data_IF_955989398241
#
_entry.id   IF_955989398241
#
_cell.length_a   1.000
_cell.length_b   1.000
_cell.length_c   1.000
_cell.angle_alpha   90.00
_cell.angle_beta   90.00
_cell.angle_gamma   90.00
#
_symmetry.space_group_name_H-M   'P 1'
#
loop_
_entity.id
_entity.type
_entity.pdbx_description
1 polymer ?
#
# COMPACT_ATOMS: atom_id res chain seq x y z
N UNK A 1 -22.71 8.48 -2.22
CA UNK A 1 -23.06 7.00 -3.25
C UNK A 1 -21.65 7.05 -4.46
N UNK A 2 -20.60 7.99 -3.89
CA UNK A 2 -19.33 8.42 -4.37
C UNK A 2 -18.18 8.18 -3.88
N UNK A 3 -18.23 6.99 -2.98
CA UNK A 3 -17.57 7.00 -1.53
C UNK A 3 -16.64 5.57 -1.47
N UNK A 4 -16.86 5.09 -2.59
CA UNK A 4 -15.35 4.09 -2.59
C UNK A 4 -14.47 4.26 -3.50
N UNK A 5 -14.28 5.07 -4.75
CA UNK A 5 -13.39 4.66 -5.89
C UNK A 5 -12.50 5.45 -5.71
N UNK A 6 -12.64 6.69 -4.97
CA UNK A 6 -10.78 7.82 -4.82
C UNK A 6 -9.89 6.75 -4.00
N UNK A 7 -10.52 5.52 -2.91
CA UNK A 7 -9.73 5.54 -2.14
C UNK A 7 -8.94 4.07 -2.87
N UNK A 8 -8.66 3.76 -4.18
CA UNK A 8 -8.49 2.69 -4.67
C UNK A 8 -7.51 3.29 -5.60
N UNK A 9 -7.20 4.78 -6.10
CA UNK A 9 -6.20 5.32 -6.62
C UNK A 9 -5.45 5.97 -5.79
N UNK A 10 -5.17 5.47 -5.06
CA UNK A 10 -3.84 5.50 -3.41
C UNK A 10 -3.35 4.65 -4.27
N UNK A 11 -3.00 3.32 -4.82
CA UNK A 11 -1.58 2.06 -5.32
C UNK A 11 -1.13 3.16 -5.94
N UNK A 12 -1.62 3.96 -6.79
CA UNK A 12 -0.49 4.28 -8.39
C UNK A 12 0.61 5.27 -7.09
N UNK A 13 0.46 5.57 -6.23
CA UNK A 13 0.71 6.54 -5.77
C UNK A 13 2.08 6.59 -4.38
N UNK A 14 2.49 5.19 -4.27
CA UNK A 14 3.24 4.74 -3.11
C UNK A 14 4.43 4.70 -2.84
N UNK A 15 5.30 5.02 -3.96
CA UNK A 15 6.70 4.98 -3.75
C UNK A 15 7.09 6.17 -4.72
N UNK A 16 6.83 7.41 -4.12
CA UNK A 16 7.92 8.49 -4.60
C UNK A 16 9.43 7.93 -4.35
N UNK A 17 10.56 7.30 -3.74
CA UNK A 17 11.26 6.73 -3.81
C UNK A 17 11.95 5.64 -3.24
N UNK A 18 10.97 4.34 -3.35
CA UNK A 18 11.36 2.80 -3.05
C UNK A 18 11.72 2.13 -4.41
N UNK A 19 11.91 3.17 -5.85
CA UNK A 19 11.88 2.30 -6.31
C UNK A 19 13.45 1.98 -6.99
N UNK A 20 14.72 2.96 -6.55
CA UNK A 20 16.05 2.21 -6.67
C UNK A 20 16.55 1.60 -6.08
N UNK A 21 16.21 0.92 -5.22
CA UNK A 21 17.19 -0.12 -4.12
C UNK A 21 16.54 -1.59 -3.70
N UNK A 22 15.37 -1.53 -4.33
CA UNK A 22 14.49 -3.00 -4.26
C UNK A 22 15.09 -3.68 -4.66
N UNK A 23 15.51 -3.54 -6.22
CA UNK A 23 15.98 -4.20 -7.06
C UNK A 23 17.23 -5.07 -6.63
N UNK A 24 18.41 -4.26 -6.31
CA UNK A 24 19.17 -5.46 -6.46
C UNK A 24 19.38 -6.84 -4.87
N UNK A 25 18.28 -6.09 -3.93
CA UNK A 25 17.87 -6.92 -2.74
C UNK A 25 17.07 -8.02 -2.93
N UNK A 26 16.39 -7.96 -3.82
CA UNK A 26 15.14 -9.31 -4.22
C UNK A 26 16.22 -10.49 -4.82
N UNK A 27 16.96 -10.01 -5.83
CA UNK A 27 17.48 -11.27 -6.78
C UNK A 27 18.84 -11.58 -5.97
N UNK A 28 19.04 -10.85 -4.90
CA UNK A 28 20.36 -11.88 -3.78
C UNK A 28 19.66 -12.59 -3.01
N UNK A 29 18.34 -12.31 -2.48
CA UNK A 29 17.10 -13.22 -1.55
C UNK A 29 16.36 -14.23 -2.26
N UNK A 30 15.22 -13.72 -3.24
CA UNK A 30 14.70 -14.63 -3.73
C UNK A 30 15.88 -16.24 -4.43
N UNK A 31 16.84 -15.87 -5.04
CA UNK A 31 17.87 -16.94 -5.24
C UNK A 31 18.29 -17.93 -4.25
N UNK A 32 17.95 -17.18 -2.69
CA UNK A 32 18.54 -18.54 -1.85
C UNK A 32 17.41 -18.87 -0.74
N UNK A 33 16.31 -18.52 -0.81
CA UNK A 33 14.88 -19.05 -0.31
C UNK A 33 14.25 -20.12 -0.89
N UNK A 34 14.34 -20.66 -2.16
CA UNK A 34 13.83 -21.94 -2.69
C UNK A 34 14.47 -23.13 -2.40
N UNK A 35 14.94 -22.99 -1.04
CA UNK A 35 16.01 -24.42 -0.81
C UNK A 35 15.90 -25.14 0.41
N UNK A 36 15.23 -24.62 1.19
CA UNK A 36 15.14 -25.06 2.92
C UNK A 36 13.90 -24.76 2.88
N UNK A 37 12.46 -25.31 3.00
CA UNK A 37 11.06 -25.43 4.12
C UNK A 37 11.79 -26.21 5.34
N UNK A 38 11.58 -25.44 6.56
CA UNK A 38 11.42 -26.05 7.99
C UNK A 38 11.96 -24.99 9.07
N UNK A 39 10.55 -24.15 9.60
CA UNK A 39 10.77 -24.41 11.27
C UNK A 39 9.97 -23.25 11.88
N UNK A 40 9.52 -24.24 13.12
CA UNK A 40 7.97 -23.26 14.09
C UNK A 40 8.59 -22.34 14.94
N UNK A 41 8.49 -21.24 14.97
CA UNK A 41 7.77 -20.74 16.40
C UNK A 41 8.51 -20.73 17.64
N UNK A 42 8.67 -19.93 18.61
CA UNK A 42 8.65 -19.74 20.09
C UNK A 42 8.81 -18.64 21.02
N UNK A 43 7.44 -18.32 21.55
CA UNK A 43 7.05 -17.18 22.43
C UNK A 43 7.67 -16.68 23.55
N UNK A 44 8.80 -15.68 24.07
CA UNK A 44 8.80 -15.12 25.26
C UNK A 44 9.32 -13.83 25.17
N UNK A 45 8.70 -12.76 25.78
CA UNK A 45 9.01 -11.99 26.74
C UNK A 45 8.55 -10.96 27.05
N UNK A 46 7.80 -10.38 28.01
CA UNK A 46 7.05 -8.89 28.92
C UNK A 46 8.76 -8.73 29.14
N UNK A 47 9.12 -7.52 29.34
CA UNK A 47 9.36 -6.31 30.97
C UNK A 47 9.70 -5.24 30.45
N UNK A 48 9.98 -4.19 30.69
CA UNK A 48 10.65 -3.08 31.54
C UNK A 48 10.33 -1.34 30.24
N UNK A 49 10.13 -0.83 30.29
CA UNK A 49 10.40 0.32 29.22
C UNK A 49 11.69 1.30 29.91
N UNK A 50 12.18 1.10 28.67
CA UNK A 50 13.57 2.05 28.31
C UNK A 50 13.71 3.05 26.76
N UNK A 51 14.02 4.26 26.74
CA UNK A 51 13.60 4.84 25.84
C UNK A 51 14.18 4.17 24.31
N UNK A 52 15.65 3.15 24.15
CA UNK A 52 15.86 2.83 22.93
C UNK A 52 14.51 1.38 22.12
N UNK A 53 13.47 1.50 23.11
CA UNK A 53 12.28 1.02 22.29
C UNK A 53 11.43 1.47 21.32
N UNK A 54 11.41 2.89 21.62
CA UNK A 54 10.66 3.62 20.53
C UNK A 54 10.13 3.70 19.15
N UNK A 55 11.45 3.00 18.52
CA UNK A 55 11.15 2.53 17.16
C UNK A 55 10.51 1.03 17.44
N UNK A 56 10.44 0.16 17.82
CA UNK A 56 10.16 -0.83 17.91
C UNK A 56 8.44 -0.61 18.06
N UNK A 57 7.99 -0.38 18.87
CA UNK A 57 6.52 0.05 18.99
C UNK A 57 5.30 0.64 18.25
N UNK A 58 6.07 2.38 18.28
CA UNK A 58 5.72 2.84 17.28
C UNK A 58 6.01 3.37 15.78
N UNK A 59 7.02 2.38 15.46
CA UNK A 59 7.10 1.75 14.12
C UNK A 59 7.61 3.31 13.10
N UNK A 60 7.42 4.52 13.88
CA UNK A 60 8.19 5.45 13.52
C UNK A 60 9.30 5.93 13.87
N UNK A 61 10.10 6.46 13.39
CA UNK A 61 11.72 7.34 13.85
C UNK A 61 11.05 8.32 15.04
N UNK A 62 11.98 8.89 15.49
CA UNK A 62 11.88 10.05 16.27
C UNK A 62 11.86 11.23 15.27
N UNK A 63 12.13 11.25 14.50
CA UNK A 63 12.21 12.77 13.33
C UNK A 63 10.62 12.79 12.83
N UNK A 64 10.17 11.64 12.16
CA UNK A 64 9.10 11.35 11.63
C UNK A 64 7.76 11.52 12.77
N UNK A 65 8.23 10.88 14.14
CA UNK A 65 6.80 11.14 15.15
C UNK A 65 7.15 12.68 15.13
N UNK A 66 8.21 13.61 15.43
CA UNK A 66 8.49 14.79 15.70
C UNK A 66 7.44 15.89 14.86
N UNK A 67 7.41 15.92 13.30
CA UNK A 67 7.55 16.06 12.18
C UNK A 67 5.55 15.94 12.68
N UNK A 68 5.27 14.62 12.39
CA UNK A 68 3.68 14.34 12.35
C UNK A 68 3.28 15.19 13.52
N UNK A 69 3.65 15.40 14.97
CA UNK A 69 3.14 15.90 16.00
C UNK A 69 3.00 17.68 15.66
N UNK A 70 4.02 17.94 15.06
CA UNK A 70 4.29 19.58 14.84
C UNK A 70 2.60 20.00 13.70
N UNK A 71 2.87 18.87 12.38
CA UNK A 71 1.88 18.98 11.84
C UNK A 71 0.02 19.02 12.35
N UNK A 72 0.41 17.97 12.80
CA UNK A 72 -1.10 17.82 13.50
C UNK A 72 -1.50 18.96 14.74
N UNK A 73 -0.47 19.57 15.40
CA UNK A 73 -0.80 20.30 16.42
C UNK A 73 -1.59 21.19 16.63
N UNK A 74 -2.16 21.80 15.64
CA UNK A 74 -3.38 22.89 15.37
C UNK A 74 -4.19 22.60 15.61
N UNK A 75 -4.77 21.18 14.91
CA UNK A 75 -6.04 20.61 14.84
C UNK A 75 -5.99 19.62 16.51
N UNK A 76 -5.43 19.00 16.99
CA UNK A 76 -5.30 17.76 17.90
C UNK A 76 -5.27 18.36 19.55
N UNK A 77 -4.48 20.16 19.00
CA UNK A 77 -3.94 20.52 20.59
C UNK A 77 -5.21 20.76 21.55
N UNK A 78 -5.22 20.73 22.60
CA UNK A 78 -6.61 20.89 23.44
C UNK A 78 -5.87 21.87 24.59
N UNK A 79 -6.33 22.69 24.96
CA UNK A 79 -5.89 24.12 25.84
C UNK A 79 -6.12 23.22 27.85
N UNK A 80 -5.84 24.05 28.20
CA UNK A 80 -5.58 23.58 30.06
C UNK A 80 -7.12 24.21 30.31
N UNK A 81 -7.47 23.17 31.98
CA UNK A 81 -8.60 24.19 32.19
C UNK A 81 -7.95 24.04 34.06
N UNK A 82 -9.07 25.34 34.53
CA UNK A 82 -8.82 25.68 36.08
C UNK A 82 -8.85 23.78 36.70
N UNK A 83 -9.42 22.91 36.46
CA UNK A 83 -9.91 21.73 36.94
C UNK A 83 -8.57 20.51 36.75
N UNK A 84 -7.79 20.59 35.67
CA UNK A 84 -7.61 19.91 34.56
C UNK A 84 -6.50 19.94 33.67
N UNK A 85 -5.05 19.34 33.76
CA UNK A 85 -4.14 20.00 32.57
C UNK A 85 -4.78 18.34 31.72
N UNK A 86 -5.22 19.80 30.18
CA UNK A 86 -5.21 18.44 29.31
C UNK A 86 -3.74 17.40 28.84
N UNK A 87 -4.37 16.64 27.98
CA UNK A 87 -3.03 15.78 27.64
C UNK A 87 -2.58 16.49 26.31
N UNK A 88 -1.11 16.21 27.10
CA UNK A 88 -0.13 17.03 26.10
C UNK A 88 -0.34 16.50 24.26
N UNK A 89 -0.30 16.81 23.21
CA UNK A 89 -0.48 16.61 21.96
C UNK A 89 0.52 15.57 21.60
N UNK A 90 2.07 15.66 21.80
CA UNK A 90 2.56 14.79 21.76
C UNK A 90 2.29 13.14 21.99
N UNK A 91 1.61 13.32 23.44
CA UNK A 91 1.18 12.48 24.09
C UNK A 91 -0.31 11.41 23.46
N UNK A 92 -1.06 12.58 22.86
CA UNK A 92 -2.33 12.19 22.35
C UNK A 92 -1.89 11.36 20.90
N UNK A 93 -0.82 11.69 19.92
CA UNK A 93 -0.05 11.22 18.79
C UNK A 93 0.16 9.77 19.37
N UNK A 94 1.36 10.06 20.47
CA UNK A 94 1.60 8.72 20.75
C UNK A 94 0.60 7.75 20.91
N UNK A 95 -0.52 7.73 21.84
CA UNK A 95 -1.49 6.72 21.55
C UNK A 95 -2.11 5.99 20.41
N UNK A 96 -2.49 7.41 19.65
CA UNK A 96 -2.89 6.86 18.50
C UNK A 96 -2.04 6.14 17.05
N UNK A 97 -0.40 6.05 17.29
CA UNK A 97 0.45 5.87 16.72
C UNK A 97 0.47 4.43 17.33
N UNK A 98 0.02 4.66 18.28
CA UNK A 98 0.43 3.07 19.32
C UNK A 98 -0.47 2.01 18.68
N UNK A 99 -2.35 2.92 18.83
CA UNK A 99 -3.20 1.63 17.81
C UNK A 99 -2.37 1.79 16.63
N UNK A 100 -2.42 2.01 15.75
CA UNK A 100 -2.02 1.95 14.36
C UNK A 100 -1.21 0.91 14.18
N UNK A 101 -0.27 1.10 14.63
CA UNK A 101 1.36 0.42 15.17
C UNK A 101 1.18 -1.13 15.06
N UNK A 102 0.57 -1.42 16.23
CA UNK A 102 0.39 -2.29 17.20
C UNK A 102 -1.02 -3.16 16.67
N UNK A 103 -2.28 -2.69 16.35
CA UNK A 103 -3.76 -3.04 16.62
C UNK A 103 -4.40 -3.46 17.77
N UNK A 104 -3.40 -2.85 19.18
CA UNK A 104 -3.64 -3.55 20.40
C UNK A 104 -5.14 -2.79 20.48
N UNK A 105 -5.67 -3.52 21.83
CA UNK A 105 -7.11 -3.03 22.21
C UNK A 105 -7.02 -1.54 22.94
N UNK A 106 -7.99 -1.09 22.69
CA UNK A 106 -8.24 -0.11 23.43
C UNK A 106 -7.84 -0.12 25.42
N UNK A 107 -8.67 -0.98 25.75
CA UNK A 107 -8.15 -1.28 26.94
C UNK A 107 -6.84 -1.62 27.77
N UNK A 108 -6.07 -2.17 27.15
CA UNK A 108 -4.59 -2.40 26.90
C UNK A 108 -3.38 -1.03 27.17
N UNK A 109 -4.15 -0.37 25.76
CA UNK A 109 -3.17 1.31 25.28
C UNK A 109 -3.67 1.90 26.04
N UNK A 110 -5.12 1.94 27.13
CA UNK A 110 -5.32 2.44 28.39
C UNK A 110 -4.39 2.45 29.47
N UNK A 111 -4.08 1.09 29.78
CA UNK A 111 -3.33 0.60 31.38
C UNK A 111 -1.68 1.32 30.69
N UNK A 112 -1.28 1.20 29.39
CA UNK A 112 -0.18 1.32 29.19
C UNK A 112 0.31 3.06 28.80
N UNK A 113 -1.24 3.92 28.74
CA UNK A 113 -0.90 5.00 28.98
C UNK A 113 -1.19 5.89 29.81
N UNK A 114 -1.84 5.14 30.68
CA UNK A 114 -2.59 5.61 32.25
C UNK A 114 -3.69 6.45 31.43
N UNK A 115 -4.22 6.46 30.83
CA UNK A 115 -5.69 7.43 30.46
C UNK A 115 -6.60 6.80 30.73
N UNK A 116 -7.89 6.94 30.34
CA UNK A 116 -9.42 6.52 30.21
C UNK A 116 -9.31 5.73 29.02
N UNK A 117 -10.19 4.59 28.92
CA UNK A 117 -10.32 4.10 27.37
C UNK A 117 -10.71 4.74 26.56
N UNK A 118 -12.24 5.57 27.41
CA UNK A 118 -12.59 6.85 26.04
C UNK A 118 -11.49 8.03 25.60
N UNK A 119 -10.76 8.01 26.37
CA UNK A 119 -9.72 8.93 26.15
C UNK A 119 -9.03 8.44 25.06
N UNK A 120 -8.21 7.45 24.88
CA UNK A 120 -7.86 6.41 23.84
C UNK A 120 -8.41 6.47 22.77
N UNK A 121 -9.27 6.05 22.52
CA UNK A 121 -10.68 6.24 21.60
C UNK A 121 -10.67 7.58 20.95
N UNK A 122 -10.82 8.47 21.50
CA UNK A 122 -10.90 9.90 21.01
C UNK A 122 -9.44 10.32 20.76
N UNK A 123 -8.16 10.06 21.24
CA UNK A 123 -7.29 10.25 20.56
C UNK A 123 -6.82 9.66 19.11
N UNK A 124 -7.19 8.31 19.22
CA UNK A 124 -7.06 7.47 17.66
C UNK A 124 -8.48 8.31 16.77
N UNK A 125 -9.05 8.41 16.99
CA UNK A 125 -10.14 9.37 16.27
C UNK A 125 -10.07 10.75 15.66
N UNK A 126 -9.56 11.97 16.61
CA UNK A 126 -9.04 12.92 16.38
C UNK A 126 -7.51 13.11 15.72
N UNK A 127 -6.78 12.02 16.02
CA UNK A 127 -5.29 11.67 15.16
C UNK A 127 -5.84 11.46 13.25
N UNK A 128 -6.97 10.36 13.46
CA UNK A 128 -7.04 9.66 12.01
C UNK A 128 -7.62 11.25 10.89
N UNK A 129 -9.10 12.18 11.96
CA UNK A 129 -9.41 13.10 11.21
C UNK A 129 -8.27 14.23 10.89
N UNK A 130 -7.50 14.57 12.26
CA UNK A 130 -6.47 15.62 11.67
C UNK A 130 -5.51 15.21 10.27
N UNK A 131 -5.01 13.85 10.34
CA UNK A 131 -4.54 12.69 9.13
C UNK A 131 -5.06 13.51 8.34
N UNK A 132 -6.63 13.07 7.96
CA UNK A 132 -6.84 13.31 6.73
C UNK A 132 -7.07 14.71 6.31
N UNK A 133 -7.35 15.82 7.55
CA UNK A 133 -7.49 17.12 7.07
C UNK A 133 -5.85 18.09 6.61
N UNK A 134 -4.92 17.35 7.57
CA UNK A 134 -3.63 18.37 7.07
C UNK A 134 -2.26 17.44 6.29
N UNK A 135 -2.88 16.11 6.61
CA UNK A 135 -1.34 15.70 6.11
C UNK A 135 -1.29 14.75 4.78
N UNK A 136 -2.80 14.49 4.70
CA UNK A 136 -3.32 13.53 3.07
C UNK A 136 -3.32 14.26 1.58
N UNK A 137 -3.31 15.98 2.00
CA UNK A 137 -3.10 16.18 0.96
C UNK A 137 -1.32 17.05 0.60
N UNK A 138 -0.61 16.78 1.74
CA UNK A 138 0.87 16.91 1.71
C UNK A 138 1.45 15.63 0.94
N UNK A 139 1.04 14.72 1.49
CA UNK A 139 1.74 13.34 1.06
C UNK A 139 1.16 12.32 -0.26
N UNK A 140 0.01 12.72 0.05
CA UNK A 140 -1.24 11.89 -1.51
C UNK A 140 -1.69 12.75 -1.93
N UNK A 141 -1.11 12.58 -3.47
CA UNK A 141 -1.56 13.39 -4.38
C UNK A 141 -1.28 12.87 -6.13
N UNK A 142 -2.68 12.61 -6.72
CA UNK A 142 -3.16 12.14 -8.19
C UNK A 142 -1.66 12.57 -9.07
N UNK A 143 -1.18 11.44 -9.61
CA UNK A 143 0.26 11.72 -10.71
C UNK A 143 -0.60 12.32 -12.16
N UNK A 144 -0.06 13.63 -12.49
CA UNK A 144 -0.04 14.22 -13.45
C UNK A 144 0.76 13.53 -14.72
N UNK A 145 0.58 13.88 -16.00
CA UNK A 145 0.81 13.71 -17.17
C UNK A 145 2.82 13.24 -17.22
N UNK A 146 2.93 14.49 -16.61
CA UNK A 146 4.84 13.68 -16.62
C UNK A 146 4.93 12.76 -15.68
N UNK A 147 4.20 12.98 -14.13
CA UNK A 147 4.43 11.77 -13.24
C UNK A 147 4.51 10.46 -14.03
N UNK A 148 2.77 10.10 -14.81
CA UNK A 148 2.75 8.96 -15.11
C UNK A 148 4.19 8.68 -16.18
N UNK A 149 4.28 9.34 -16.98
CA UNK A 149 5.55 9.26 -17.78
C UNK A 149 6.89 9.18 -17.05
N UNK A 150 7.05 9.25 -15.72
CA UNK A 150 8.14 9.21 -14.80
C UNK A 150 7.82 7.59 -14.34
N UNK A 151 6.70 7.18 -14.21
CA UNK A 151 6.34 5.98 -13.89
C UNK A 151 6.29 4.78 -14.59
N UNK A 152 5.94 5.34 -16.08
CA UNK A 152 5.47 4.18 -17.13
C UNK A 152 7.35 3.91 -17.44
N UNK A 153 8.28 5.04 -17.61
CA UNK A 153 9.38 4.71 -17.52
C UNK A 153 10.87 4.00 -16.48
N UNK A 154 9.87 3.86 -15.35
CA UNK A 154 10.54 3.19 -14.14
C UNK A 154 10.15 2.04 -14.63
N UNK A 155 8.94 1.35 -14.82
CA UNK A 155 8.40 0.19 -14.96
C UNK A 155 8.85 -0.76 -16.26
N UNK A 156 8.94 0.34 -17.20
CA UNK A 156 9.92 -0.36 -17.97
C UNK A 156 11.30 -0.46 -18.34
N UNK A 157 12.42 0.33 -17.32
CA UNK A 157 13.42 -0.20 -17.05
C UNK A 157 13.43 -1.65 -16.19
N UNK A 158 12.48 -1.14 -15.12
CA UNK A 158 12.79 -2.54 -14.14
C UNK A 158 12.06 -3.64 -14.30
N UNK A 159 10.95 -4.26 -15.08
CA UNK A 159 10.61 -4.81 -15.64
C UNK A 159 10.24 -5.16 -17.05
N UNK A 160 10.62 -4.25 -17.84
CA UNK A 160 10.08 -4.06 -19.07
C UNK A 160 8.76 -4.29 -19.84
N UNK A 161 7.91 -3.45 -18.66
CA UNK A 161 6.81 -3.10 -19.20
C UNK A 161 5.99 -1.77 -19.18
N UNK A 162 6.52 -1.57 -20.89
CA UNK A 162 6.43 0.01 -21.28
C UNK A 162 4.93 -0.01 -20.98
N UNK A 163 4.61 1.51 -20.80
CA UNK A 163 3.46 2.24 -20.35
C UNK A 163 2.79 2.27 -19.50
N UNK A 164 3.32 0.70 -18.27
CA UNK A 164 3.14 0.37 -17.60
C UNK A 164 3.38 1.52 -16.50
N UNK A 165 2.16 2.07 -15.84
CA UNK A 165 2.16 3.47 -14.39
C UNK A 165 1.87 2.80 -13.15
N UNK A 166 1.57 1.47 -13.20
CA UNK A 166 0.81 0.90 -11.79
C UNK A 166 0.53 -0.44 -11.55
N UNK A 167 0.61 -1.15 -10.40
CA UNK A 167 -0.25 -2.18 -10.20
C UNK A 167 -1.37 -1.81 -8.74
N UNK A 168 -2.38 -2.65 -9.32
CA UNK A 168 -3.73 -2.80 -8.26
C UNK A 168 -3.96 -3.76 -7.77
N UNK A 169 -4.52 -4.03 -6.63
CA UNK A 169 -4.58 -5.83 -5.81
C UNK A 169 -5.81 -5.58 -5.06
N UNK A 170 -6.99 -6.09 -4.90
CA UNK A 170 -7.73 -6.53 -4.03
C UNK A 170 -8.92 -5.95 -3.90
N UNK A 171 -9.42 -5.17 -4.77
CA UNK A 171 -10.55 -4.69 -4.20
C UNK A 171 -11.84 -5.40 -5.24
N UNK A 172 -12.53 -6.10 -4.88
CA UNK A 172 -14.03 -6.69 -5.79
C UNK A 172 -14.77 -5.64 -5.39
N UNK A 173 -14.16 -4.25 -6.12
CA UNK A 173 -15.30 -3.48 -6.68
C UNK A 173 -14.96 -2.96 -8.14
N UNK A 174 -15.59 -3.36 -8.96
CA UNK A 174 -15.75 -2.85 -10.27
C UNK A 174 -14.31 -1.43 -10.02
N UNK A 175 -13.76 -1.16 -10.69
CA UNK A 175 -13.24 0.28 -10.83
C UNK A 175 -13.67 0.84 -12.05
N UNK A 176 -14.22 1.82 -12.01
CA UNK A 176 -14.16 2.43 -13.18
C UNK A 176 -13.55 3.46 -13.33
N UNK A 177 -12.38 3.52 -14.54
CA UNK A 177 -11.76 4.36 -14.86
C UNK A 177 -12.63 5.48 -14.27
N UNK A 178 -11.42 6.96 -14.58
CA UNK A 178 -12.43 8.22 -14.21
C UNK A 178 -12.26 8.70 -15.41
N UNK A 179 -13.01 9.23 -16.18
CA UNK A 179 -13.47 9.48 -17.58
C UNK A 179 -12.74 10.27 -18.02
N UNK A 180 -11.86 11.12 -17.21
CA UNK A 180 -11.06 12.58 -17.82
C UNK A 180 -9.54 11.87 -17.69
N UNK A 181 -9.26 10.81 -17.20
CA UNK A 181 -7.83 10.08 -16.56
C UNK A 181 -7.04 10.43 -17.53
N UNK A 182 -6.18 10.77 -17.92
CA UNK A 182 -4.71 11.02 -18.99
C UNK A 182 -4.28 9.54 -19.35
N UNK A 183 -4.51 8.22 -19.12
CA UNK A 183 -4.04 7.56 -19.46
C UNK A 183 -4.12 7.06 -20.98
N UNK A 184 -5.02 7.74 -21.65
CA UNK A 184 -5.29 7.56 -23.41
C UNK A 184 -4.41 8.81 -23.90
N UNK A 185 -3.85 10.09 -22.95
CA UNK A 185 -3.52 10.53 -23.49
C UNK A 185 -1.92 10.52 -24.26
N UNK A 186 -1.45 9.98 -23.83
CA UNK A 186 0.48 9.72 -24.18
C UNK A 186 -0.02 8.11 -24.86
N UNK A 187 0.58 8.10 -25.92
CA UNK A 187 0.51 6.43 -26.52
C UNK A 187 2.16 6.07 -27.14
N UNK A 188 2.55 4.49 -26.83
CA UNK A 188 3.38 4.41 -27.94
C UNK A 188 2.38 3.08 -28.75
N UNK A 189 3.18 3.33 -30.19
CA UNK A 189 3.34 1.85 -30.77
C UNK A 189 3.96 1.02 -30.75
N UNK A 190 2.95 -0.34 -30.01
CA UNK A 190 4.01 -1.41 -29.93
C UNK A 190 3.50 -2.44 -30.67
N UNK A 191 4.22 -3.25 -31.11
CA UNK A 191 3.59 -4.70 -32.16
C UNK A 191 2.60 -3.82 -33.06
N UNK A 192 2.62 -3.07 -33.98
CA UNK A 192 0.98 -2.45 -33.93
C UNK A 192 0.46 -1.49 -33.40
N UNK A 193 0.04 -1.83 -32.23
CA UNK A 193 -1.33 -1.13 -31.58
C UNK A 193 -0.75 0.13 -30.92
N UNK A 194 -1.21 0.95 -30.75
CA UNK A 194 -0.91 2.10 -30.14
C UNK A 194 -1.54 1.97 -28.96
N UNK A 195 -0.37 1.66 -27.63
CA UNK A 195 -0.75 1.42 -26.07
C UNK A 195 -0.56 2.75 -25.33
N UNK A 196 -1.48 3.49 -24.59
CA UNK A 196 -1.44 4.05 -23.79
C UNK A 196 -1.04 3.84 -22.61
N UNK A 197 -0.91 4.81 -21.41
CA UNK A 197 -0.73 4.17 -20.05
C UNK A 197 -1.24 3.33 -19.44
N UNK A 198 -1.39 2.47 -19.00
CA UNK A 198 -1.99 1.37 -18.66
C UNK A 198 -1.66 0.98 -16.93
N UNK A 199 -2.66 0.48 -16.41
CA UNK A 199 -2.18 -0.61 -14.82
C UNK A 199 -2.44 -2.07 -14.75
N UNK A 200 -1.91 -2.84 -13.94
CA UNK A 200 -1.66 -4.47 -14.32
C UNK A 200 -2.53 -4.48 -12.93
N UNK A 201 -3.58 -5.15 -12.79
CA UNK A 201 -4.79 -5.60 -11.93
C UNK A 201 -4.44 -7.45 -11.57
N UNK A 202 -4.98 -7.42 -10.76
CA UNK A 202 -5.09 -9.02 -10.66
C UNK A 202 -6.24 -9.84 -11.84
N UNK A 203 -6.28 -11.02 -11.44
CA UNK A 203 -7.47 -11.66 -12.47
C UNK A 203 -8.57 -11.59 -12.06
N UNK A 204 -9.17 -10.71 -11.17
CA UNK A 204 -10.40 -10.79 -10.57
C UNK A 204 -11.16 -9.36 -11.34
N UNK A 205 -10.50 -8.33 -11.76
CA UNK A 205 -11.03 -7.63 -12.63
C UNK A 205 -11.02 -7.58 -14.08
N UNK A 206 -11.76 -6.61 -14.50
CA UNK A 206 -12.45 -6.39 -15.77
C UNK A 206 -11.40 -6.54 -17.20
N UNK A 207 -10.75 -6.78 -18.20
CA UNK A 207 -10.03 -6.55 -19.14
C UNK A 207 -10.21 -5.23 -19.57
N UNK A 208 -9.37 -3.96 -19.90
CA UNK A 208 -9.29 -3.04 -20.18
C UNK A 208 -8.50 -2.43 -21.02
N UNK A 209 -8.30 -1.25 -22.01
CA UNK A 209 -7.40 -1.01 -22.46
C UNK A 209 -6.39 -0.34 -21.40
N UNK A 210 -6.69 0.52 -20.65
CA UNK A 210 -6.29 0.91 -19.38
C UNK A 210 -5.94 -0.09 -18.13
N UNK A 211 -6.18 -1.35 -18.30
CA UNK A 211 -6.60 -2.09 -17.39
C UNK A 211 -6.03 -3.63 -17.73
N UNK A 212 -4.40 -3.96 -17.84
CA UNK A 212 -3.53 -5.40 -18.15
C UNK A 212 -4.31 -6.49 -16.68
N UNK A 213 -4.93 -7.68 -17.34
CA UNK A 213 -4.84 -8.48 -16.13
C UNK A 213 -3.95 -9.76 -16.72
N UNK A 214 -3.37 -10.89 -16.05
CA UNK A 214 -2.85 -12.01 -16.99
C UNK A 214 -3.98 -13.04 -17.22
N UNK A 215 -3.51 -13.89 -17.88
CA UNK A 215 -4.43 -15.03 -18.83
C UNK A 215 -4.80 -15.75 -17.72
N UNK A 216 -5.99 -16.38 -17.39
CA UNK A 216 -6.13 -17.42 -16.37
C UNK A 216 -5.90 -19.07 -16.87
N UNK A 217 -5.38 -19.40 -16.18
CA UNK A 217 -4.52 -20.46 -15.32
C UNK A 217 -5.65 -21.70 -15.60
N UNK A 218 -5.83 -22.17 -16.56
CA UNK A 218 -6.71 -23.59 -16.66
C UNK A 218 -5.60 -24.77 -17.04
N UNK A 219 -4.56 -24.61 -16.89
CA UNK A 219 -3.45 -25.28 -17.12
C UNK A 219 -3.19 -25.88 -18.91
N UNK A 220 -3.76 -24.92 -19.45
CA UNK A 220 -3.05 -24.63 -20.94
C UNK A 220 -2.72 -23.67 -21.86
N UNK A 221 -2.07 -23.02 -20.53
CA UNK A 221 -1.41 -21.60 -21.40
C UNK A 221 -0.07 -21.94 -21.70
N UNK A 222 -0.24 -21.26 -23.06
CA UNK A 222 0.90 -21.12 -24.09
C UNK A 222 2.34 -20.88 -23.76
N UNK A 223 3.60 -21.28 -24.29
CA UNK A 223 4.62 -20.75 -23.26
C UNK A 223 4.84 -18.98 -23.26
N UNK A 224 4.03 -18.49 -24.67
CA UNK A 224 4.21 -17.06 -24.37
C UNK A 224 2.85 -16.33 -23.37
N UNK A 225 2.24 -17.17 -23.15
CA UNK A 225 1.08 -16.50 -21.90
C UNK A 225 1.77 -17.34 -20.41
N UNK A 226 2.81 -18.06 -20.59
CA UNK A 226 3.33 -18.15 -19.88
C UNK A 226 4.82 -16.95 -19.32
N UNK A 227 5.31 -16.58 -20.25
CA UNK A 227 6.07 -15.59 -20.32
C UNK A 227 5.50 -13.80 -19.83
N UNK A 228 4.33 -13.67 -20.38
CA UNK A 228 3.33 -12.40 -20.39
C UNK A 228 3.03 -12.37 -18.76
N UNK A 229 2.68 -14.01 -18.16
CA UNK A 229 1.77 -13.74 -17.16
C UNK A 229 3.27 -13.72 -15.36
N UNK A 230 3.94 -13.93 -16.17
CA UNK A 230 5.46 -14.08 -15.56
C UNK A 230 6.27 -12.65 -15.08
N UNK A 231 5.91 -11.65 -16.37
CA UNK A 231 6.24 -10.36 -16.61
C UNK A 231 5.18 -9.44 -15.80
N UNK A 232 3.64 -9.69 -15.81
CA UNK A 232 2.89 -9.17 -15.28
C UNK A 232 2.62 -8.98 -13.76
N UNK A 233 3.41 -10.82 -13.14
CA UNK A 233 3.36 -11.05 -11.76
C UNK A 233 4.80 -10.19 -11.22
N UNK A 234 5.75 -10.19 -12.10
CA UNK A 234 6.80 -9.41 -11.59
C UNK A 234 6.69 -7.88 -11.55
N UNK A 235 5.97 -7.52 -12.12
CA UNK A 235 5.86 -5.86 -12.00
C UNK A 235 4.68 -6.02 -10.81
N UNK A 236 3.55 -6.63 -10.51
CA UNK A 236 2.71 -6.64 -9.99
C UNK A 236 3.69 -6.69 -8.16
N UNK A 237 4.18 -7.49 -8.14
CA UNK A 237 4.65 -7.43 -6.77
C UNK A 237 5.60 -6.32 -6.05
N UNK A 238 5.58 -5.65 -6.65
CA UNK A 238 6.08 -4.23 -6.16
C UNK A 238 4.96 -3.99 -5.28
N UNK A 239 3.54 -4.01 -5.92
CA UNK A 239 1.95 -3.40 -5.12
C UNK A 239 2.24 -4.30 -3.26
N UNK A 240 2.18 -5.88 -3.98
CA UNK A 240 2.46 -6.70 -2.99
C UNK A 240 3.15 -6.53 -1.51
N UNK A 241 4.77 -6.03 -2.03
CA UNK A 241 5.32 -5.72 -1.32
C UNK A 241 5.27 -4.52 -0.63
N UNK A 242 4.51 -3.22 -1.38
CA UNK A 242 4.09 -2.24 -0.47
C UNK A 242 2.91 -2.48 0.59
N UNK A 243 2.37 -3.29 0.08
CA UNK A 243 1.00 -3.71 0.64
C UNK A 243 1.51 -4.25 1.56
N UNK A 244 2.24 -5.32 2.16
CA UNK A 244 3.06 -6.47 3.17
C UNK A 244 4.28 -5.44 3.86
N UNK A 245 5.33 -4.43 3.46
CA UNK A 245 5.57 -3.64 4.73
C UNK A 245 4.40 -2.26 5.00
N UNK A 246 3.53 -2.10 4.75
CA UNK A 246 2.84 -1.24 4.75
C UNK A 246 1.69 -2.00 6.23
N UNK A 247 1.19 -3.34 5.93
CA UNK A 247 0.88 -4.12 6.95
C UNK A 247 1.23 -4.63 7.93
N UNK A 248 2.75 -4.69 7.68
CA UNK A 248 3.94 -5.12 8.73
C UNK A 248 4.26 -3.81 9.52
N UNK A 249 4.02 -2.80 8.96
CA UNK A 249 4.34 -1.43 9.68
C UNK A 249 3.20 -1.21 10.43
N UNK A 250 2.08 -1.32 10.16
CA UNK A 250 0.32 -1.12 10.99
C UNK A 250 -0.17 -2.49 10.82
N UNK A 251 -0.10 -2.87 11.99
CA UNK A 251 -0.93 -4.27 12.58
C UNK A 251 -2.13 -3.81 13.06
N UNK A 252 -2.66 -2.68 12.99
CA UNK A 252 -4.19 -2.43 12.90
C UNK A 252 -5.17 -3.11 11.50
N UNK A 253 -4.20 -2.99 10.37
CA UNK A 253 -4.27 -3.50 9.23
C UNK A 253 -4.70 -5.10 9.18
N UNK A 254 -3.57 -5.58 10.07
CA UNK A 254 -3.76 -7.10 9.73
C UNK A 254 -5.03 -7.71 10.54
N UNK A 255 -5.45 -6.99 11.63
CA UNK A 255 -6.28 -7.50 12.92
C UNK A 255 -7.72 -7.18 12.61
N UNK A 256 -8.83 -7.46 13.58
CA UNK A 256 -10.00 -7.38 13.31
C UNK A 256 -9.85 -6.14 14.26
N UNK A 257 -10.73 -5.10 13.65
CA UNK A 257 -10.50 -3.60 14.54
C UNK A 257 -12.31 -3.33 15.05
N UNK A 258 -12.53 -3.61 16.22
CA UNK A 258 -13.89 -3.17 16.54
C UNK A 258 -13.64 -1.50 16.72
N UNK A 259 -14.35 -1.17 15.31
CA UNK A 259 -14.39 0.05 15.55
C UNK A 259 -15.68 0.09 14.37
N UNK A 260 -16.42 1.31 13.99
CA UNK A 260 -17.21 1.63 13.32
C UNK A 260 -16.84 1.52 11.63
N UNK A 261 -17.66 1.12 10.83
CA UNK A 261 -16.96 0.59 9.12
C UNK A 261 -15.84 1.98 8.53
N UNK A 262 -16.58 3.42 8.67
CA UNK A 262 -16.00 4.91 8.33
C UNK A 262 -14.90 5.11 9.37
N UNK A 263 -14.52 4.74 10.60
CA UNK A 263 -13.01 5.03 11.46
C UNK A 263 -12.35 4.46 10.36
N UNK A 264 -12.95 2.78 10.47
CA UNK A 264 -11.77 1.49 9.62
C UNK A 264 -11.58 2.37 7.95
N UNK A 265 -12.30 2.76 7.44
CA UNK A 265 -11.53 3.34 6.48
C UNK A 265 -10.57 4.68 6.48
N UNK A 266 -10.84 5.62 7.17
CA UNK A 266 -9.95 6.63 8.07
C UNK A 266 -8.84 6.12 8.19
N UNK A 267 -8.37 4.87 9.46
CA UNK A 267 -7.65 4.47 9.59
C UNK A 267 -6.65 3.77 8.19
N UNK A 268 -7.23 3.50 7.83
CA UNK A 268 -6.85 2.90 6.82
C UNK A 268 -6.02 4.00 5.30
N UNK A 269 -6.27 4.69 4.94
CA UNK A 269 -6.14 5.58 4.88
C UNK A 269 -4.57 6.54 5.65
N UNK A 270 -5.46 6.92 6.48
CA UNK A 270 -4.05 7.39 7.93
C UNK A 270 -2.64 6.64 7.88
N UNK A 271 -3.28 4.92 7.99
CA UNK A 271 -1.66 4.30 7.40
C UNK A 271 -1.07 4.81 6.45
N UNK A 272 -1.98 4.28 5.13
CA UNK A 272 -1.12 4.70 3.90
C UNK A 272 -0.46 6.54 4.09
N UNK A 273 -0.93 7.25 4.65
CA UNK A 273 -0.22 8.74 4.81
C UNK A 273 0.88 8.71 5.54
N UNK A 274 0.98 8.06 7.02
CA UNK A 274 1.94 7.57 7.85
C UNK A 274 3.39 6.71 7.07
N UNK A 275 2.69 5.79 6.06
CA UNK A 275 3.46 5.04 5.41
C UNK A 275 4.58 5.87 4.73
N UNK A 276 4.09 6.74 3.89
CA UNK A 276 4.67 7.82 2.85
C UNK A 276 5.53 8.84 3.47
N UNK A 277 4.83 9.26 4.71
CA UNK A 277 5.86 9.84 5.67
C UNK A 277 7.00 9.24 6.21
N UNK A 278 6.95 8.25 6.37
CA UNK A 278 8.68 7.80 6.70
C UNK A 278 9.22 7.02 5.88
N UNK A 279 8.63 6.84 4.67
CA UNK A 279 9.53 6.95 3.01
C UNK A 279 10.10 7.79 2.98
N UNK A 280 9.34 8.94 2.70
CA UNK A 280 10.30 10.12 2.66
C UNK A 280 11.20 10.55 3.95
N UNK A 281 11.09 10.23 4.46
CA UNK A 281 12.23 10.82 6.13
C UNK A 281 13.70 9.59 5.98
N UNK A 282 13.19 8.62 4.70
CA UNK A 282 13.85 7.14 5.13
C UNK A 282 14.49 6.32 5.65
N UNK A 283 12.58 6.74 6.66
CA UNK A 283 12.55 5.46 8.08
C UNK A 283 12.54 3.98 7.86
N UNK A 284 13.18 3.66 7.17
CA UNK A 284 13.28 2.23 6.45
C UNK A 284 12.66 1.58 8.04
N UNK A 285 11.51 0.40 7.29
CA UNK A 285 11.08 -0.63 8.12
C UNK A 285 11.61 -1.95 7.59
N UNK A 286 12.42 -2.44 8.02
CA UNK A 286 12.67 -3.92 7.98
C UNK A 286 12.00 -4.58 8.71
N UNK A 287 11.42 -5.66 8.43
CA UNK A 287 10.29 -6.56 8.97
C UNK A 287 11.02 -7.57 9.38
N UNK A 288 10.96 -7.54 10.62
CA UNK A 288 11.28 -8.84 11.58
C UNK A 288 10.49 -10.02 11.57
N UNK A 289 9.67 -9.95 10.79
CA UNK A 289 8.60 -11.00 10.88
C UNK A 289 8.59 -11.74 9.63
N UNK A 290 9.05 -12.95 9.53
CA UNK A 290 9.31 -13.67 9.12
C UNK A 290 7.22 -14.88 8.75
N UNK A 291 6.53 -14.19 9.32
CA UNK A 291 5.82 -14.93 9.23
C UNK A 291 4.37 -14.12 8.87
N UNK A 292 3.93 -13.79 7.76
CA UNK A 292 2.79 -13.47 7.16
C UNK A 292 2.21 -13.80 5.95
N UNK A 293 2.42 -14.91 5.59
CA UNK A 293 1.63 -15.32 4.40
C UNK A 293 0.08 -15.43 4.90
N UNK A 294 -1.36 -14.57 4.78
CA UNK A 294 -2.13 -14.72 4.46
C UNK A 294 -2.45 -15.52 3.48
N UNK A 295 -2.96 -16.52 3.48
CA UNK A 295 -3.86 -17.78 2.52
C UNK A 295 -5.04 -16.60 2.32
N UNK A 296 -4.62 -15.45 1.48
CA UNK A 296 -5.98 -14.86 0.69
C UNK A 296 -6.86 -16.42 0.05
N UNK A 297 -8.05 -16.44 0.32
CA UNK A 297 -8.36 -17.57 -0.73
C UNK A 297 -8.89 -17.34 -1.97
N UNK A 298 -8.67 -18.39 -2.59
CA UNK A 298 -8.60 -17.98 -4.12
C UNK A 298 -9.96 -17.55 -4.60
N UNK A 299 -9.75 -16.46 -5.14
CA UNK A 299 -10.67 -15.80 -5.68
C UNK A 299 -11.40 -16.05 -6.88
N UNK A 300 -12.66 -16.35 -6.75
CA UNK A 300 -13.00 -16.66 -7.83
C UNK A 300 -13.44 -15.47 -9.24
N UNK A 301 -13.51 -16.01 -10.43
CA UNK A 301 -13.25 -14.96 -11.42
C UNK A 301 -14.66 -14.41 -11.46
N UNK A 302 -14.63 -13.04 -11.79
CA UNK A 302 -16.30 -12.35 -12.08
C UNK A 302 -16.03 -12.63 -13.35
N UNK A 303 -17.61 -13.34 -14.13
CA UNK A 303 -18.04 -13.93 -15.23
C UNK A 303 -17.68 -12.35 -16.57
N UNK A 304 -16.70 -12.91 -17.16
CA UNK A 304 -16.74 -11.96 -18.19
C UNK A 304 -17.30 -11.73 -19.50
N UNK A 305 -18.42 -11.07 -18.92
CA UNK A 305 -19.44 -10.52 -19.75
C UNK A 305 -19.70 -9.45 -20.35
N UNK A 306 -18.48 -8.90 -20.58
CA UNK A 306 -18.10 -8.01 -21.76
C UNK A 306 -17.17 -7.49 -22.91
N UNK A 307 -17.52 -6.87 -24.08
CA UNK A 307 -16.35 -6.85 -24.76
C UNK A 307 -14.84 -6.40 -24.31
N UNK A 308 -13.75 -7.45 -25.07
CA UNK A 308 -12.73 -7.40 -24.24
C UNK A 308 -12.02 -6.48 -25.08
N UNK A 309 -12.49 -4.92 -24.46
CA UNK A 309 -11.86 -3.71 -25.12
C UNK A 309 -10.54 -3.63 -25.15
N UNK A 310 -9.46 -4.15 -24.35
CA UNK A 310 -7.81 -4.32 -24.25
C UNK A 310 -7.58 -5.58 -24.57
N UNK A 311 -7.72 -6.10 -25.43
CA UNK A 311 -7.68 -7.77 -26.09
C UNK A 311 -6.67 -7.48 -26.81
N UNK A 312 -6.63 -6.59 -27.48
CA UNK A 312 -5.62 -6.25 -28.63
C UNK A 312 -4.13 -5.38 -28.05
N UNK A 313 -4.51 -4.41 -26.78
CA UNK A 313 -3.19 -4.11 -26.20
C UNK A 313 -2.77 -5.26 -26.00
N UNK A 314 -3.43 -6.30 -24.73
CA UNK A 314 -2.57 -7.61 -23.94
C UNK A 314 -1.97 -8.44 -25.34
N UNK A 315 -2.21 -8.35 -26.56
CA UNK A 315 -1.59 -9.58 -27.66
C UNK A 315 -0.37 -8.29 -28.11
N UNK A 316 -0.34 -7.28 -28.00
CA UNK A 316 0.86 -6.61 -28.46
C UNK A 316 1.59 -6.52 -27.54
N UNK A 317 1.64 -6.39 -26.31
CA UNK A 317 2.17 -6.55 -24.88
C UNK A 317 2.63 -7.80 -24.95
N UNK A 318 2.04 -9.03 -24.87
CA UNK A 318 2.51 -10.41 -25.28
C UNK A 318 3.50 -10.42 -26.17
N UNK A 319 3.53 -10.46 -27.27
CA UNK A 319 4.16 -10.47 -28.22
C UNK A 319 5.60 -8.93 -27.93
N UNK A 320 5.21 -8.25 -27.58
CA UNK A 320 7.03 -7.68 -27.18
C UNK A 320 7.45 -8.60 -25.78
N UNK A 321 7.02 -8.86 -24.89
CA UNK A 321 7.46 -9.45 -23.84
C UNK A 321 8.43 -10.85 -24.51
N UNK A 322 7.95 -11.06 -25.78
CA UNK A 322 8.58 -12.44 -25.87
C UNK A 322 9.23 -11.98 -27.08
N UNK A 323 9.64 -11.04 -27.78
CA UNK A 323 10.74 -10.40 -28.51
C UNK A 323 12.08 -10.40 -27.10
N UNK A 324 13.03 -11.36 -27.37
CA UNK A 324 14.03 -11.24 -26.44
C UNK A 324 15.04 -10.71 -26.37
N UNK A 325 16.15 -10.37 -25.80
CA UNK A 325 16.71 -9.29 -26.31
C UNK A 325 17.90 -9.78 -27.38
N UNK A 326 17.82 -8.96 -28.39
CA UNK A 326 18.85 -8.85 -29.48
C UNK A 326 19.89 -8.33 -28.90
#
# INVERSE_FOLDING_TARGET
>A
MADCVEALLVLVLLCRNEMEEMGRLYYQLYSRYMLNSKLLYNPKHQRRFRFRRRKKNFRVSRQSFDYICNQVSGVMGRRDTNYRLCIPNKKRVAIALWKLATGGEYRTISHLFGVGQSTVCLCVQDFCWATMEVLLPLHITFPDVEKLVEMATFFNRRWRAPQCVGAIDGSHIPILAPRDYPLGQNKMTISGCDVGHYLIGDPSYPMQRWLMKPFSDTGRLTPEQHTYNYRLSSARSVVEMAFGRRKGRWRCLLKRNDCELELSKIMTVTCCVLHNICEEHSDNFTDDCHELVYDQPALHPLPDNGRQEGADVRSALMDYFNMGDH
#
